data_IF_874792689147
#
_entry.id   IF_874792689147
#
_cell.length_a   1.000
_cell.length_b   1.000
_cell.length_c   1.000
_cell.angle_alpha   90.00
_cell.angle_beta   90.00
_cell.angle_gamma   90.00
#
_symmetry.space_group_name_H-M   'P 1'
#
loop_
_entity.id
_entity.type
_entity.pdbx_description
1 polymer ?
#
# COMPACT_ATOMS: atom_id res chain seq x y z
N UNK A 1 -8.54 -28.11 -5.70
CA UNK A 1 -9.53 -28.27 -6.23
C UNK A 1 -9.94 -29.14 -7.13
N UNK A 2 -10.86 -30.43 -6.41
CA UNK A 2 -10.85 -31.48 -7.54
C UNK A 2 -12.61 -31.94 -7.24
N UNK A 3 -12.86 -32.65 -7.74
CA UNK A 3 -14.18 -33.00 -7.83
C UNK A 3 -14.71 -34.08 -7.13
N UNK A 4 -15.72 -34.13 -6.26
CA UNK A 4 -16.03 -35.14 -5.53
C UNK A 4 -15.27 -34.97 -3.78
N UNK A 5 -14.67 -34.12 -3.54
CA UNK A 5 -14.49 -34.06 -2.10
C UNK A 5 -14.95 -33.00 -1.60
N UNK A 6 -15.14 -33.16 -0.37
CA UNK A 6 -15.86 -32.48 0.68
C UNK A 6 -15.91 -30.73 0.82
N UNK A 7 -16.88 -29.78 1.00
CA UNK A 7 -16.80 -28.48 1.22
C UNK A 7 -15.48 -28.09 1.96
N UNK A 8 -15.14 -28.55 3.12
CA UNK A 8 -14.14 -27.94 4.19
C UNK A 8 -13.01 -28.46 3.19
N UNK A 9 -12.70 -29.32 2.57
CA UNK A 9 -11.24 -29.17 1.72
C UNK A 9 -10.91 -29.52 0.70
N UNK A 10 -12.34 -28.94 -0.17
CA UNK A 10 -12.36 -27.67 -1.02
C UNK A 10 -11.63 -26.23 -1.06
N UNK A 11 -12.14 -25.38 0.22
CA UNK A 11 -12.11 -24.34 0.78
C UNK A 11 -10.67 -24.42 1.36
N UNK A 12 -10.51 -25.46 2.09
CA UNK A 12 -8.55 -25.41 2.53
C UNK A 12 -7.92 -25.81 1.05
N UNK A 13 -8.00 -26.30 -0.43
CA UNK A 13 -7.61 -26.74 -1.27
C UNK A 13 -7.16 -25.31 -1.92
N UNK A 14 -8.64 -24.70 -1.78
CA UNK A 14 -8.76 -23.33 -2.54
C UNK A 14 -7.66 -22.36 -1.89
N UNK A 15 -7.84 -22.02 -1.17
CA UNK A 15 -7.43 -21.09 -0.07
C UNK A 15 -5.72 -21.22 0.03
N UNK A 16 -5.52 -22.62 0.37
CA UNK A 16 -3.98 -22.89 -0.12
C UNK A 16 -3.39 -22.67 -0.94
N UNK A 17 -3.89 -22.76 -2.80
CA UNK A 17 -4.12 -22.32 -4.20
C UNK A 17 -3.12 -20.91 -3.86
N UNK A 18 -5.17 -20.14 -3.39
CA UNK A 18 -4.99 -18.70 -3.36
C UNK A 18 -3.10 -18.39 -2.62
N UNK A 19 -3.21 -18.49 -1.37
CA UNK A 19 -2.22 -18.62 -0.37
C UNK A 19 -0.72 -18.89 -1.32
N UNK A 20 -1.05 -20.06 -1.95
CA UNK A 20 0.39 -20.20 -2.58
C UNK A 20 0.77 -19.83 -3.58
N UNK A 21 -0.42 -18.76 -4.60
CA UNK A 21 0.34 -17.76 -5.74
C UNK A 21 0.89 -16.57 -4.74
N UNK A 22 0.73 -16.24 -3.21
CA UNK A 22 1.18 -14.94 -2.93
C UNK A 22 2.49 -15.14 -2.11
N UNK A 23 2.43 -16.60 -2.53
CA UNK A 23 3.93 -16.90 -1.78
C UNK A 23 4.98 -17.17 -2.95
N UNK A 24 4.16 -17.42 -4.05
CA UNK A 24 5.17 -17.70 -5.19
C UNK A 24 5.11 -16.22 -5.89
N UNK A 25 4.81 -15.38 -5.87
CA UNK A 25 4.76 -13.86 -5.99
C UNK A 25 5.98 -13.18 -5.18
N UNK A 26 5.74 -13.58 -3.55
CA UNK A 26 6.67 -13.17 -3.06
C UNK A 26 8.43 -13.95 -3.14
N UNK A 27 8.41 -14.94 -4.11
CA UNK A 27 9.39 -15.31 -3.77
C UNK A 27 10.15 -14.87 -5.02
N UNK A 28 9.63 -14.14 -5.93
CA UNK A 28 10.49 -13.51 -7.26
C UNK A 28 11.50 -12.06 -6.26
N UNK A 29 11.40 -11.74 -5.42
CA UNK A 29 12.30 -11.40 -4.60
C UNK A 29 13.59 -12.09 -4.36
N UNK A 30 13.46 -13.65 -4.98
CA UNK A 30 14.82 -14.33 -5.33
C UNK A 30 15.25 -13.65 -7.04
N UNK A 31 14.69 -13.52 -7.91
CA UNK A 31 15.27 -13.01 -9.04
C UNK A 31 15.02 -11.61 -9.07
N UNK A 32 14.33 -10.62 -9.05
CA UNK A 32 14.47 -8.96 -8.78
C UNK A 32 14.90 -8.64 -7.80
N UNK A 33 16.74 -7.93 -8.10
CA UNK A 33 16.79 -7.29 -7.23
C UNK A 33 16.48 -5.47 -7.15
N UNK A 34 16.61 -5.20 -5.92
CA UNK A 34 15.97 -4.04 -5.61
C UNK A 34 16.97 -3.21 -6.35
N UNK A 35 18.36 -2.99 -6.55
CA UNK A 35 19.30 -2.96 -7.63
C UNK A 35 18.69 -1.77 -8.72
N UNK A 36 17.53 -2.29 -9.15
CA UNK A 36 17.23 -1.83 -10.87
C UNK A 36 16.17 -0.68 -10.17
N UNK A 37 15.86 0.21 -9.94
CA UNK A 37 14.64 1.21 -9.82
C UNK A 37 13.52 1.13 -10.79
N UNK A 38 14.12 0.93 -12.03
CA UNK A 38 13.38 0.58 -12.98
C UNK A 38 12.32 -0.68 -13.09
N UNK A 39 12.92 -1.64 -12.79
CA UNK A 39 12.02 -3.07 -12.32
C UNK A 39 11.43 -2.77 -11.49
N UNK A 40 11.60 -2.12 -10.57
CA UNK A 40 10.69 -2.34 -9.11
C UNK A 40 9.80 -1.38 -9.39
N UNK A 41 10.07 0.12 -9.90
CA UNK A 41 8.74 0.86 -10.26
C UNK A 41 8.04 0.31 -11.45
N UNK A 42 8.49 -0.57 -12.36
CA UNK A 42 7.53 -1.40 -13.17
C UNK A 42 6.85 -2.63 -13.27
N UNK A 43 7.39 -2.90 -11.59
CA UNK A 43 6.43 -4.23 -10.99
C UNK A 43 5.85 -3.82 -9.98
N UNK A 44 5.98 -2.64 -9.40
CA UNK A 44 5.13 -2.25 -8.22
C UNK A 44 3.48 -1.19 -9.34
N UNK A 45 4.08 -0.46 -10.54
CA UNK A 45 3.07 0.10 -11.74
C UNK A 45 1.75 -1.18 -12.00
N UNK A 46 2.84 -2.52 -12.43
CA UNK A 46 2.04 -3.63 -12.66
C UNK A 46 1.30 -3.82 -12.12
N UNK A 47 1.89 -4.26 -10.33
CA UNK A 47 0.48 -4.72 -9.57
C UNK A 47 -0.31 -3.86 -8.60
N UNK A 48 0.13 -2.32 -8.81
CA UNK A 48 -1.71 -1.87 -9.00
C UNK A 48 -2.34 -2.11 -9.36
N UNK A 49 -1.89 -2.06 -11.22
CA UNK A 49 -3.29 -2.32 -11.84
C UNK A 49 -4.03 -3.43 -11.98
N UNK A 50 -2.93 -4.48 -11.61
CA UNK A 50 -4.03 -5.76 -11.30
C UNK A 50 -4.69 -5.72 -10.05
N UNK A 51 -4.20 -5.00 -9.05
CA UNK A 51 -5.19 -4.64 -7.44
C UNK A 51 -6.53 -3.86 -7.78
N UNK A 52 -6.15 -2.99 -8.38
CA UNK A 52 -7.50 -2.13 -8.63
C UNK A 52 -8.30 -2.65 -9.84
N UNK A 53 -8.21 -3.79 -10.70
CA UNK A 53 -8.76 -4.38 -12.00
C UNK A 53 -9.83 -5.15 -10.53
N UNK A 54 -8.86 -6.19 -9.76
CA UNK A 54 -9.63 -7.02 -9.35
C UNK A 54 -10.46 -6.51 -8.12
N UNK A 55 -10.12 -5.78 -7.65
CA UNK A 55 -10.83 -4.80 -6.79
C UNK A 55 -12.76 -4.36 -6.89
N UNK A 56 -12.46 -4.41 -8.69
CA UNK A 56 -13.82 -4.34 -9.13
C UNK A 56 -14.31 -5.37 -9.55
N UNK A 57 -13.61 -6.22 -10.11
CA UNK A 57 -14.41 -7.57 -10.96
C UNK A 57 -14.19 -8.78 -10.14
N UNK A 58 -13.26 -8.94 -8.81
CA UNK A 58 -13.30 -9.99 -8.42
C UNK A 58 -13.66 -9.65 -6.75
N UNK A 59 -14.28 -8.45 -6.58
CA UNK A 59 -14.83 -8.16 -5.23
C UNK A 59 -15.89 -7.17 -4.92
N UNK A 60 -15.71 -6.17 -5.79
CA UNK A 60 -17.24 -5.30 -5.66
C UNK A 60 -18.20 -5.94 -6.64
N UNK A 61 -17.84 -6.58 -7.83
CA UNK A 61 -18.96 -6.66 -8.46
C UNK A 61 -19.49 -8.05 -8.10
N UNK A 62 -19.41 -8.99 -7.37
CA UNK A 62 -19.39 -10.40 -6.79
C UNK A 62 -20.31 -9.72 -5.57
N UNK A 63 -19.73 -8.72 -4.69
CA UNK A 63 -20.65 -8.25 -3.87
C UNK A 63 -21.78 -7.44 -3.97
N UNK A 64 -21.93 -6.47 -5.07
CA UNK A 64 -23.11 -6.09 -6.18
C UNK A 64 -24.09 -7.15 -6.51
N UNK A 65 -23.79 -8.27 -6.84
CA UNK A 65 -24.62 -9.92 -6.80
C UNK A 65 -24.94 -10.19 -6.21
N UNK A 66 -24.28 -10.62 -5.27
CA UNK A 66 -24.91 -11.07 -3.84
C UNK A 66 -25.84 -10.01 -3.05
N UNK A 67 -25.69 -8.90 -2.99
CA UNK A 67 -26.64 -7.89 -2.36
C UNK A 67 -27.67 -7.56 -3.22
N UNK A 68 -27.60 -7.95 -4.45
CA UNK A 68 -29.34 -7.85 -5.40
C UNK A 68 -30.10 -9.04 -5.19
N UNK A 69 -29.09 -10.18 -5.36
CA UNK A 69 -29.42 -11.73 -5.14
C UNK A 69 -29.99 -11.70 -3.74
N UNK A 70 -29.76 -11.21 -2.41
CA UNK A 70 -30.48 -11.31 -1.53
C UNK A 70 -31.47 -11.35 -1.09
N UNK A 71 -32.16 -10.51 -1.81
CA UNK A 71 -33.38 -9.71 -2.25
C UNK A 71 -34.18 -9.27 -0.79
N UNK A 72 -32.90 -8.96 -0.28
CA UNK A 72 -33.44 -7.74 1.13
C UNK A 72 -33.26 -6.43 1.26
N UNK A 73 -32.48 -6.04 -0.10
CA UNK A 73 -31.88 -4.65 -0.67
C UNK A 73 -32.79 -3.99 -1.27
N UNK A 74 -33.56 -4.52 -2.23
CA UNK A 74 -34.16 -3.91 -3.26
C UNK A 74 -34.05 -3.34 -4.10
N UNK A 75 -34.42 -2.09 -4.42
CA UNK A 75 -33.33 -1.18 -5.22
C UNK A 75 -32.17 0.12 -4.66
N UNK A 76 -32.16 -0.71 -3.17
CA UNK A 76 -30.99 -0.15 -2.39
C UNK A 76 -30.07 -1.10 -2.10
N UNK A 77 -29.45 -1.72 -3.03
CA UNK A 77 -28.88 -3.47 -2.92
C UNK A 77 -27.30 -2.79 -3.19
N UNK A 78 -27.02 -1.60 -3.46
CA UNK A 78 -25.97 -0.61 -3.58
C UNK A 78 -25.36 -0.23 -1.97
N UNK A 79 -26.36 -0.37 -1.11
CA UNK A 79 -25.85 0.55 0.62
C UNK A 79 -24.68 -0.38 0.59
N UNK A 80 -25.62 -1.95 0.89
CA UNK A 80 -24.19 -3.19 1.67
C UNK A 80 -22.81 -2.77 0.95
N UNK A 81 -22.40 -2.38 -0.38
CA UNK A 81 -21.79 -2.37 -1.07
C UNK A 81 -20.94 -1.31 -0.69
N UNK A 82 -21.44 -0.04 -0.54
CA UNK A 82 -21.21 1.45 -0.13
C UNK A 82 -20.55 1.38 0.84
N UNK A 83 -21.34 0.92 1.90
CA UNK A 83 -20.67 0.76 3.64
C UNK A 83 -19.76 0.13 3.65
N UNK A 84 -19.88 -1.11 2.98
CA UNK A 84 -18.48 -1.94 3.31
C UNK A 84 -17.19 -1.57 2.66
N UNK A 85 -16.97 -1.14 1.37
CA UNK A 85 -16.39 -0.19 0.56
C UNK A 85 -15.83 1.16 1.39
N UNK A 86 -16.65 1.69 1.88
CA UNK A 86 -16.40 2.99 2.90
C UNK A 86 -15.65 2.74 4.13
N UNK A 87 -16.22 1.97 4.86
CA UNK A 87 -15.29 1.24 6.01
C UNK A 87 -14.19 0.49 5.95
N UNK A 88 -13.97 -0.36 4.32
CA UNK A 88 -12.67 -0.57 4.08
C UNK A 88 -11.49 0.33 3.99
N UNK A 89 -11.96 1.66 2.94
CA UNK A 89 -10.80 2.54 2.95
C UNK A 89 -10.60 3.41 4.31
N UNK A 90 -11.55 3.56 4.80
CA UNK A 90 -11.82 4.51 6.36
C UNK A 90 -10.96 3.22 7.53
N UNK A 91 -10.62 2.12 7.32
CA UNK A 91 -10.40 1.10 8.27
C UNK A 91 -8.88 1.54 7.77
N UNK A 92 -8.28 1.26 6.74
CA UNK A 92 -7.00 1.49 6.34
C UNK A 92 -6.54 3.11 6.59
N UNK A 93 -6.96 4.33 6.12
CA UNK A 93 -6.68 5.57 6.77
C UNK A 93 -6.54 5.87 8.62
N UNK A 94 -7.68 5.12 8.95
CA UNK A 94 -7.50 5.39 10.52
C UNK A 94 -6.06 4.51 11.16
N UNK A 95 -5.99 3.22 10.44
CA UNK A 95 -4.63 2.53 10.47
C UNK A 95 -3.60 3.65 10.56
N UNK A 96 -3.42 3.76 8.93
CA UNK A 96 -2.60 5.23 8.88
C UNK A 96 -2.37 6.24 10.45
N UNK A 97 -3.61 6.87 10.33
CA UNK A 97 -3.37 7.34 11.39
C UNK A 97 -3.19 7.26 13.10
N UNK A 98 -3.39 5.93 13.16
CA UNK A 98 -2.99 5.54 14.30
C UNK A 98 -1.85 4.99 14.70
N UNK A 99 -0.34 4.72 13.28
CA UNK A 99 0.45 4.47 13.50
C UNK A 99 1.51 5.21 14.13
N UNK A 100 1.22 6.51 13.86
CA UNK A 100 1.87 7.68 14.74
C UNK A 100 1.77 7.37 16.37
N UNK A 101 0.28 6.91 16.65
CA UNK A 101 0.00 7.35 18.18
C UNK A 101 0.49 5.95 18.64
N UNK A 102 0.99 4.82 17.86
CA UNK A 102 1.32 3.84 18.90
C UNK A 102 2.60 3.57 18.81
N UNK A 103 3.35 4.68 18.14
CA UNK A 103 4.73 4.75 18.77
C UNK A 103 5.47 3.73 17.54
N UNK A 104 4.93 3.09 16.62
CA UNK A 104 5.33 2.35 15.49
C UNK A 104 5.77 2.60 14.61
N UNK A 105 6.47 4.22 14.80
CA UNK A 105 7.23 4.43 13.20
C UNK A 105 8.71 3.93 13.66
N UNK A 106 9.40 3.49 14.38
CA UNK A 106 10.64 3.72 14.49
C UNK A 106 11.45 2.42 14.48
N UNK A 107 12.00 1.64 13.18
CA UNK A 107 12.55 0.73 13.23
C UNK A 107 13.60 -0.05 14.33
N UNK A 108 13.09 -0.75 15.11
CA UNK A 108 13.86 -1.46 16.11
C UNK A 108 15.49 -1.18 16.38
N UNK A 109 16.33 -1.16 14.96
CA UNK A 109 17.40 -0.80 14.86
C UNK A 109 17.79 0.28 15.04
N UNK A 110 16.76 1.69 14.54
CA UNK A 110 17.45 2.64 14.75
C UNK A 110 17.11 3.29 16.09
N UNK A 111 15.75 2.59 16.74
CA UNK A 111 15.09 2.84 18.48
C UNK A 111 16.69 3.07 19.29
N UNK A 112 17.28 1.82 18.94
CA UNK A 112 18.46 1.58 19.99
C UNK A 112 19.65 2.54 19.75
N UNK A 113 19.56 3.22 18.42
CA UNK A 113 20.54 4.31 17.56
C UNK A 113 20.44 5.18 17.71
N UNK A 114 18.92 5.97 18.59
CA UNK A 114 18.60 7.41 19.16
C UNK A 114 18.99 7.75 20.83
N UNK A 115 19.55 8.45 20.75
CA UNK A 115 19.99 8.71 22.55
C UNK A 115 18.63 8.69 23.18
N UNK A 116 18.99 8.43 24.31
CA UNK A 116 17.61 8.39 25.15
C UNK A 116 16.76 9.73 25.56
N UNK A 117 17.67 10.99 25.14
CA UNK A 117 17.16 12.62 25.34
C UNK A 117 16.22 12.88 23.89
N UNK A 118 15.42 12.77 23.54
CA UNK A 118 14.64 13.61 22.84
C UNK A 118 12.95 13.45 23.10
N UNK A 119 12.52 13.57 24.37
CA UNK A 119 11.31 13.89 24.93
C UNK A 119 10.58 14.99 23.94
N UNK A 120 9.38 14.71 22.72
CA UNK A 120 9.04 15.65 22.36
C UNK A 120 8.66 16.90 23.54
N UNK A 121 9.50 17.65 22.43
CA UNK A 121 8.92 19.46 22.48
C UNK A 121 7.71 19.43 22.22
N UNK A 122 6.58 19.38 22.87
CA UNK A 122 5.11 19.87 22.10
C UNK A 122 5.34 21.70 21.32
N UNK A 123 5.38 21.87 20.47
CA UNK A 123 5.33 22.99 20.31
C UNK A 123 3.43 23.39 19.76
N UNK A 124 3.22 24.26 21.12
CA UNK A 124 1.86 25.05 21.07
C UNK A 124 2.11 26.15 19.67
N UNK A 125 1.18 25.92 18.55
CA UNK A 125 1.19 27.34 17.86
C UNK A 125 -0.38 27.11 17.38
N UNK A 126 -1.56 27.79 18.27
CA UNK A 126 -2.00 28.56 18.17
C UNK A 126 -2.51 29.23 17.21
N UNK A 127 -4.34 29.29 16.42
CA UNK A 127 -4.82 29.35 15.42
C UNK A 127 -4.82 30.52 14.64
N UNK A 128 -5.61 30.83 13.63
CA UNK A 128 -5.35 31.96 12.69
C UNK A 128 -6.80 32.74 13.88
N UNK A 129 -5.60 33.72 13.92
CA UNK A 129 -6.60 35.41 13.86
C UNK A 129 -6.86 36.26 13.28
N UNK A 130 -7.45 36.68 12.66
CA UNK A 130 -8.02 37.70 11.60
C UNK A 130 -7.97 39.18 11.89
N UNK A 131 -7.33 40.29 10.87
CA UNK A 131 -7.53 41.57 10.55
C UNK A 131 -7.01 42.63 11.15
N UNK A 132 -7.11 43.80 10.68
CA UNK A 132 -6.01 44.10 9.82
C UNK A 132 -5.50 46.03 10.03
N UNK A 133 -4.32 46.42 9.48
CA UNK A 133 -4.43 47.99 9.08
C UNK A 133 -3.18 48.28 8.07
N UNK A 134 -3.36 48.49 7.09
CA UNK A 134 -2.56 49.32 6.34
C UNK A 134 -2.26 51.01 6.58
N UNK A 135 -1.82 51.79 6.08
CA UNK A 135 -0.61 51.97 5.65
C UNK A 135 0.68 53.09 5.92
N UNK A 136 1.36 52.80 5.50
CA UNK A 136 2.24 54.73 5.15
C UNK A 136 3.70 54.62 4.78
N UNK A 137 4.08 54.96 2.99
CA UNK A 137 5.25 55.91 2.72
C UNK A 137 6.51 55.15 2.81
N UNK A 138 7.06 55.55 0.82
CA UNK A 138 8.06 55.25 0.56
C UNK A 138 8.97 56.69 1.05
N UNK A 139 10.29 56.27 0.85
CA UNK A 139 11.35 57.32 0.59
C UNK A 139 12.53 56.92 -0.40
N UNK A 140 13.00 57.97 -1.38
CA UNK A 140 13.42 57.85 -2.27
C UNK A 140 15.01 58.24 -2.20
N UNK A 141 16.44 57.43 -2.70
CA UNK A 141 17.26 58.18 -3.27
C UNK A 141 18.06 57.57 -3.82
N UNK A 142 18.48 57.43 -5.10
CA UNK A 142 19.37 56.80 -6.23
C UNK A 142 20.18 58.11 -6.75
N UNK A 143 21.17 58.48 -6.85
CA UNK A 143 21.99 58.77 -8.00
C UNK A 143 23.44 59.22 -7.64
N UNK A 144 24.48 58.48 -8.67
CA UNK A 144 25.26 60.11 -9.77
C UNK A 144 26.42 58.90 -10.19
N UNK A 145 26.26 59.38 -11.52
CA UNK A 145 27.57 59.27 -12.20
C UNK A 145 28.32 57.58 -12.90
N UNK A 146 27.94 57.28 -14.49
CA UNK A 146 28.66 56.24 -15.08
C UNK A 146 29.76 56.93 -15.40
N UNK A 147 30.40 56.30 -16.71
CA UNK A 147 30.42 55.05 -17.48
C UNK A 147 31.57 54.65 -18.20
N UNK A 148 31.02 52.99 -18.73
CA UNK A 148 32.02 52.11 -19.92
C UNK A 148 33.10 51.73 -19.53
N UNK A 149 32.68 50.46 -19.92
CA UNK A 149 34.12 49.66 -20.98
C UNK A 149 34.35 48.86 -20.61
N UNK A 150 34.72 47.67 -21.41
CA UNK A 150 35.38 46.13 -21.36
C UNK A 150 36.89 46.08 -21.13
N UNK A 151 37.18 44.81 -21.16
CA UNK A 151 38.31 43.60 -21.05
C UNK A 151 39.23 43.61 -19.56
N UNK A 152 39.23 42.49 -19.45
CA UNK A 152 40.50 41.14 -19.50
C UNK A 152 41.55 41.67 -19.09
N UNK A 153 42.37 41.05 -17.76
CA UNK A 153 43.37 40.48 -17.41
C UNK A 153 43.45 40.25 -16.21
N UNK A 154 44.85 38.49 -16.07
CA UNK A 154 44.84 38.21 -14.58
C UNK A 154 45.38 39.36 -14.04
N UNK A 155 45.58 38.72 -12.53
CA UNK A 155 46.51 39.02 -11.71
C UNK A 155 46.31 38.56 -9.95
N UNK A 156 47.14 37.10 -9.76
CA UNK A 156 46.95 37.37 -8.28
C UNK A 156 47.43 37.84 -7.40
N UNK A 157 46.91 38.06 -6.50
CA UNK A 157 47.24 38.44 -4.78
C UNK A 157 46.93 37.64 -3.71
N UNK A 158 47.38 37.17 -2.95
CA UNK A 158 46.57 36.45 -2.28
C UNK A 158 46.35 37.64 -0.56
N UNK A 159 45.04 37.38 -0.63
CA UNK A 159 44.56 37.56 0.79
C UNK A 159 44.49 36.44 1.76
N UNK A 160 45.32 35.97 2.58
CA UNK A 160 45.19 35.19 3.67
C UNK A 160 44.16 36.22 5.01
N UNK A 161 43.04 35.96 4.87
CA UNK A 161 42.06 36.33 6.00
C UNK A 161 41.88 35.09 7.04
N UNK A 162 42.42 35.36 7.96
CA UNK A 162 42.53 34.36 9.10
C UNK A 162 41.06 34.59 9.73
N UNK A 163 40.00 34.27 9.40
CA UNK A 163 38.76 34.35 10.86
C UNK A 163 38.81 33.33 12.04
N UNK A 164 38.39 33.02 13.42
CA UNK A 164 38.69 32.39 13.82
C UNK A 164 37.52 31.47 13.73
N UNK A 165 37.77 30.22 14.02
CA UNK A 165 36.29 29.34 14.56
C UNK A 165 34.77 29.41 13.76
N UNK A 166 35.14 28.73 12.75
CA UNK A 166 33.83 28.30 12.36
C UNK A 166 33.55 26.63 13.46
N UNK A 167 33.08 26.12 14.45
CA UNK A 167 33.06 24.98 14.70
C UNK A 167 31.52 24.60 15.04
N UNK A 168 30.48 25.33 14.97
CA UNK A 168 29.36 25.09 15.85
C UNK A 168 28.09 24.58 14.59
N UNK A 169 28.76 25.50 13.37
CA UNK A 169 27.65 24.90 12.31
C UNK A 169 27.73 23.45 11.71
N UNK A 170 28.81 23.00 11.99
CA UNK A 170 29.29 21.67 11.53
C UNK A 170 28.30 20.39 12.47
N UNK A 171 28.46 20.66 13.43
CA UNK A 171 28.01 19.53 14.52
C UNK A 171 26.35 20.14 14.38
N UNK A 172 26.02 21.24 14.28
CA UNK A 172 24.12 21.42 14.00
C UNK A 172 23.76 21.15 12.42
N UNK A 173 24.94 20.66 11.69
CA UNK A 173 24.14 20.31 9.86
C UNK A 173 24.67 18.54 9.76
N UNK A 174 25.57 18.02 11.02
CA UNK A 174 25.53 16.72 10.97
C UNK A 174 24.52 16.43 11.53
N UNK A 175 24.03 17.17 12.69
CA UNK A 175 22.99 16.58 13.52
C UNK A 175 21.41 16.93 12.79
N UNK A 176 21.45 17.64 12.26
CA UNK A 176 19.81 17.41 11.21
C UNK A 176 20.07 17.06 9.62
N UNK A 177 21.25 16.26 9.40
CA UNK A 177 21.22 15.47 8.66
C UNK A 177 21.25 14.01 9.18
N UNK A 178 21.46 13.56 10.19
CA UNK A 178 21.18 12.51 10.80
C UNK A 178 20.22 12.21 11.35
N UNK A 179 19.08 13.27 11.70
CA UNK A 179 17.73 13.60 12.10
C UNK A 179 16.78 13.02 10.65
N UNK A 180 17.22 13.83 9.74
CA UNK A 180 16.37 14.03 8.45
C UNK A 180 16.49 12.40 7.97
N UNK A 181 17.55 11.90 7.96
CA UNK A 181 17.90 10.17 7.34
C UNK A 181 17.42 9.26 8.39
N UNK A 182 17.15 9.45 9.52
CA UNK A 182 16.29 8.85 10.66
C UNK A 182 15.00 8.93 10.47
N UNK A 183 14.88 9.82 9.98
CA UNK A 183 13.08 10.34 9.71
C UNK A 183 12.70 9.82 8.48
N UNK A 184 13.14 10.27 7.37
CA UNK A 184 12.75 9.24 6.45
C UNK A 184 13.02 7.54 6.50
N UNK A 185 13.61 6.98 6.75
CA UNK A 185 13.96 5.37 7.20
C UNK A 185 12.83 4.89 8.03
N UNK A 186 12.37 5.98 9.54
CA UNK A 186 11.51 6.26 10.08
C UNK A 186 9.94 5.88 9.03
N UNK A 187 9.79 7.05 8.45
CA UNK A 187 8.51 7.29 7.48
C UNK A 187 8.54 5.89 6.50
N UNK A 188 9.60 5.28 5.64
CA UNK A 188 9.58 3.94 4.72
C UNK A 188 9.02 3.03 5.72
N UNK A 189 9.63 2.65 6.71
CA UNK A 189 9.34 1.28 7.48
C UNK A 189 8.01 1.36 7.88
N UNK A 190 7.34 2.87 8.41
CA UNK A 190 6.01 2.93 8.72
C UNK A 190 5.20 2.56 7.23
N UNK A 191 5.46 2.77 6.39
CA UNK A 191 4.53 2.44 4.96
C UNK A 191 4.75 1.40 4.98
N UNK A 192 5.86 0.50 5.09
CA UNK A 192 6.03 -1.02 4.68
C UNK A 192 5.08 -1.60 5.60
N UNK A 193 5.39 -1.43 6.63
CA UNK A 193 4.28 -2.21 8.24
C UNK A 193 2.76 -1.84 8.03
N UNK A 194 2.53 -0.59 7.52
CA UNK A 194 0.89 -0.42 7.04
C UNK A 194 0.52 -1.29 5.38
N UNK A 195 1.31 -1.35 4.63
CA UNK A 195 1.12 -2.22 3.43
C UNK A 195 0.91 -3.40 3.73
N UNK A 196 2.18 -4.23 5.09
CA UNK A 196 1.97 -5.19 5.29
C UNK A 196 0.39 -5.71 6.29
N UNK A 197 0.56 -4.48 6.98
CA UNK A 197 -0.76 -4.76 7.97
C UNK A 197 -2.37 -4.61 7.06
N UNK A 198 -1.97 -3.80 6.19
CA UNK A 198 -3.29 -3.56 5.34
C UNK A 198 -3.69 -4.68 4.27
N UNK A 199 -2.70 -5.52 3.84
CA UNK A 199 -2.44 -6.36 2.75
C UNK A 199 -3.42 -7.77 3.87
N UNK A 200 -2.44 -8.09 4.87
CA UNK A 200 -3.21 -9.07 5.98
C UNK A 200 -4.52 -9.16 6.15
N UNK A 201 -5.02 -7.69 6.30
CA UNK A 201 -6.21 -7.43 6.52
C UNK A 201 -7.54 -7.33 5.55
N UNK A 202 -6.97 -7.54 4.47
CA UNK A 202 -7.73 -7.84 3.10
C UNK A 202 -7.66 -9.15 2.93
N UNK A 203 -6.67 -10.04 2.97
CA UNK A 203 -6.29 -11.63 2.71
C UNK A 203 -7.29 -12.46 3.55
N UNK A 204 -8.20 -11.56 4.73
CA UNK A 204 -9.33 -12.09 5.29
C UNK A 204 -10.48 -12.62 4.60
N UNK A 205 -10.99 -11.09 4.01
CA UNK A 205 -12.08 -11.29 3.03
C UNK A 205 -12.47 -12.11 2.24
N UNK A 206 -11.03 -12.33 1.77
CA UNK A 206 -11.08 -13.21 0.38
C UNK A 206 -10.91 -14.71 0.67
N UNK A 207 -10.39 -15.35 1.68
CA UNK A 207 -10.08 -16.38 2.10
C UNK A 207 -11.66 -16.81 2.84
N UNK A 208 -12.06 -16.28 3.49
CA UNK A 208 -13.59 -15.99 3.95
C UNK A 208 -14.56 -16.77 2.32
N UNK A 209 -14.44 -15.84 1.68
CA UNK A 209 -15.07 -15.53 -0.05
C UNK A 209 -14.99 -17.07 -0.03
N UNK A 210 -13.59 -17.31 -0.60
CA UNK A 210 -13.14 -19.12 -1.19
C UNK A 210 -13.97 -20.00 -0.53
N UNK A 211 -13.81 -19.91 1.06
CA UNK A 211 -14.31 -21.04 2.28
C UNK A 211 -15.76 -21.10 1.78
N UNK A 212 -16.09 -19.53 1.97
CA UNK A 212 -17.65 -19.64 1.98
C UNK A 212 -18.60 -20.29 0.33
N UNK A 213 -17.44 -19.73 -0.47
CA UNK A 213 -17.86 -20.35 -1.72
C UNK A 213 -18.01 -21.68 -2.19
N UNK A 214 -16.92 -22.47 -1.37
CA UNK A 214 -16.71 -23.97 -1.82
C UNK A 214 -17.97 -24.55 -0.52
N UNK A 215 -18.23 -23.23 0.98
CA UNK A 215 -19.29 -24.29 1.78
C UNK A 215 -20.44 -24.21 1.13
N UNK A 216 -20.82 -23.15 0.60
CA UNK A 216 -22.67 -23.05 0.08
C UNK A 216 -22.66 -24.11 -1.12
N UNK A 217 -21.87 -24.89 -1.93
CA UNK A 217 -22.16 -25.30 -2.91
C UNK A 217 -23.32 -26.39 -3.03
N UNK A 218 -24.54 -25.93 -3.82
CA UNK A 218 -25.46 -26.92 -3.46
C UNK A 218 -26.56 -26.18 -2.33
N UNK A 219 -26.29 -25.14 -2.01
CA UNK A 219 -27.41 -23.95 -0.92
C UNK A 219 -28.46 -23.35 -2.34
N UNK A 220 -27.69 -22.68 -2.87
CA UNK A 220 -28.73 -21.90 -4.14
C UNK A 220 -28.21 -22.29 -5.72
N UNK A 221 -28.98 -21.92 -6.27
CA UNK A 221 -28.82 -22.46 -8.17
C UNK A 221 -26.86 -21.85 -7.84
N UNK A 222 -27.06 -20.35 -7.94
CA UNK A 222 -25.87 -19.79 -8.08
C UNK A 222 -24.66 -20.38 -7.19
N UNK A 223 -24.45 -21.08 -6.46
CA UNK A 223 -23.29 -21.64 -5.74
C UNK A 223 -23.23 -22.95 -6.34
N UNK A 224 -22.44 -23.38 -7.29
CA UNK A 224 -21.78 -24.46 -8.10
C UNK A 224 -20.35 -24.26 -7.50
N UNK A 225 -19.69 -25.51 -8.01
CA UNK A 225 -18.38 -26.05 -7.89
C UNK A 225 -17.40 -25.03 -8.49
N UNK A 226 -18.26 -25.00 -10.04
CA UNK A 226 -17.54 -23.93 -11.26
C UNK A 226 -17.23 -22.48 -10.60
N UNK A 227 -18.92 -22.24 -10.26
CA UNK A 227 -18.58 -20.61 -9.45
C UNK A 227 -17.61 -20.25 -8.49
N UNK A 228 -17.25 -21.17 -7.33
CA UNK A 228 -16.07 -21.64 -6.05
C UNK A 228 -14.93 -21.56 -6.74
N UNK A 229 -14.78 -22.50 -7.87
CA UNK A 229 -13.59 -22.75 -8.39
C UNK A 229 -13.03 -21.35 -8.93
N UNK A 230 -13.64 -20.99 -10.26
CA UNK A 230 -13.43 -19.48 -10.52
C UNK A 230 -13.18 -18.28 -9.71
N UNK A 231 -14.15 -18.07 -8.67
CA UNK A 231 -13.82 -16.99 -7.51
C UNK A 231 -11.98 -17.39 -7.07
N UNK A 232 -11.98 -18.85 -6.45
CA UNK A 232 -10.59 -18.69 -6.10
C UNK A 232 -9.77 -18.87 -6.87
N UNK A 233 -9.47 -18.84 -8.34
CA UNK A 233 -8.63 -18.82 -9.11
C UNK A 233 -8.48 -17.08 -9.13
N UNK A 234 -9.34 -16.68 -9.77
CA UNK A 234 -9.69 -15.01 -9.45
C UNK A 234 -8.70 -14.13 -8.70
N UNK A 235 -9.15 -14.64 -7.24
CA UNK A 235 -8.08 -14.25 -6.29
C UNK A 235 -6.83 -14.40 -6.00
N UNK A 236 -6.75 -16.21 -6.62
CA UNK A 236 -5.34 -16.68 -6.33
C UNK A 236 -4.37 -15.42 -7.39
N UNK A 237 -5.24 -15.35 -8.78
CA UNK A 237 -4.29 -14.59 -9.45
C UNK A 237 -3.87 -13.15 -9.12
N UNK A 238 -4.85 -12.23 -8.33
CA UNK A 238 -4.02 -11.23 -7.83
C UNK A 238 -3.17 -11.18 -6.43
N UNK A 239 -3.15 -12.31 -5.97
CA UNK A 239 -2.50 -12.12 -5.01
C UNK A 239 -1.22 -12.32 -5.41
N UNK A 240 -0.61 -12.83 -6.67
CA UNK A 240 0.69 -13.00 -6.91
C UNK A 240 0.81 -11.76 -6.92
N UNK A 241 0.72 -10.62 -7.54
CA UNK A 241 1.07 -9.21 -7.51
C UNK A 241 1.58 -8.73 -5.68
N UNK A 242 0.32 -9.03 -5.08
CA UNK A 242 0.33 -8.87 -3.72
C UNK A 242 1.67 -9.23 -2.56
N UNK A 243 1.90 -10.47 -2.95
CA UNK A 243 3.07 -10.98 -2.14
C UNK A 243 4.52 -10.27 -2.92
N UNK A 244 4.41 -10.04 -4.06
CA UNK A 244 5.21 -9.63 -5.05
C UNK A 244 5.34 -7.78 -3.90
N UNK A 245 4.32 -7.09 -3.82
CA UNK A 245 4.60 -5.94 -3.26
C UNK A 245 4.89 -5.61 -2.05
N UNK A 246 4.75 -6.95 -1.54
CA UNK A 246 4.95 -7.07 0.44
C UNK A 246 6.66 -6.92 0.12
N UNK A 247 7.26 -7.92 -0.34
CA UNK A 247 8.68 -8.49 -0.64
C UNK A 247 9.19 -7.72 -1.21
N UNK A 248 9.39 -6.70 -2.02
CA UNK A 248 10.14 -6.00 -3.03
C UNK A 248 10.21 -4.61 -2.10
N UNK A 249 9.69 -3.81 -1.72
CA UNK A 249 9.80 -2.84 -0.68
C UNK A 249 10.13 -2.84 0.12
N UNK A 250 10.64 -4.29 1.09
CA UNK A 250 11.14 -4.68 2.45
C UNK A 250 12.37 -5.19 1.99
N UNK A 251 12.42 -5.56 1.16
CA UNK A 251 14.09 -5.72 0.18
C UNK A 251 14.74 -4.89 -0.22
N UNK A 252 13.86 -3.50 -0.65
CA UNK A 252 14.34 -2.57 -0.77
C UNK A 252 14.92 -1.17 0.09
N UNK A 253 14.47 -1.64 1.52
CA UNK A 253 14.63 -1.00 2.79
C UNK A 253 16.00 -1.93 3.39
N UNK A 254 16.60 -2.67 3.03
CA UNK A 254 18.02 -3.18 3.15
C UNK A 254 17.90 -4.64 4.06
N UNK A 255 16.30 -5.09 4.23
CA UNK A 255 15.99 -6.36 4.56
C UNK A 255 16.12 -7.54 4.07
N UNK A 256 16.93 -8.50 4.14
CA UNK A 256 17.77 -9.75 4.01
C UNK A 256 16.88 -10.36 2.93
N UNK A 257 16.62 -11.11 1.94
CA UNK A 257 15.95 -11.49 0.52
C UNK A 257 15.06 -12.60 1.56
N UNK A 258 15.32 -13.53 2.42
CA UNK A 258 14.61 -14.20 3.02
C UNK A 258 13.59 -13.91 3.83
N UNK A 259 14.40 -12.58 4.74
CA UNK A 259 13.61 -12.00 5.67
C UNK A 259 12.18 -11.44 4.72
N UNK A 260 12.28 -10.63 3.29
CA UNK A 260 11.67 -10.03 2.43
C UNK A 260 10.27 -11.17 2.22
N UNK A 261 10.62 -12.65 1.95
CA UNK A 261 10.48 -13.67 1.40
C UNK A 261 9.40 -14.08 2.69
N UNK A 262 9.69 -14.37 3.52
CA UNK A 262 8.88 -14.52 4.88
C UNK A 262 7.75 -13.81 5.30
N UNK A 263 8.45 -12.28 5.10
CA UNK A 263 7.00 -11.37 5.25
C UNK A 263 5.76 -11.14 4.10
N UNK A 264 6.42 -11.53 3.24
CA UNK A 264 5.50 -11.52 2.16
C UNK A 264 4.68 -12.71 1.74
N UNK A 265 4.86 -13.89 1.97
CA UNK A 265 4.44 -15.44 2.46
C UNK A 265 3.51 -14.97 3.24
N UNK A 266 3.40 -14.79 4.46
CA UNK A 266 3.36 -14.78 5.68
C UNK A 266 1.89 -13.59 5.97
N UNK A 267 1.62 -12.68 5.32
CA UNK A 267 0.86 -11.56 4.94
C UNK A 267 -0.56 -12.38 4.15
N UNK A 268 -0.17 -13.55 3.65
CA UNK A 268 -1.39 -14.33 2.89
C UNK A 268 -1.68 -15.47 3.81
N UNK A 269 -1.01 -15.97 4.95
CA UNK A 269 -1.43 -17.32 5.17
C UNK A 269 -2.46 -17.12 6.12
N UNK A 270 -3.03 -15.60 6.44
CA UNK A 270 -4.39 -15.91 6.66
C UNK A 270 -5.38 -15.97 5.91
N UNK A 271 -5.63 -16.21 4.85
CA UNK A 271 -6.48 -16.49 3.86
C UNK A 271 -7.11 -18.34 4.40
N UNK A 272 -6.03 -19.28 4.24
CA UNK A 272 -6.38 -20.83 4.54
C UNK A 272 -7.14 -20.62 5.81
N UNK A 273 -6.99 -19.75 7.15
CA UNK A 273 -7.45 -19.92 8.20
C UNK A 273 -8.74 -19.30 8.28
N UNK A 274 -8.91 -17.88 7.48
CA UNK A 274 -10.20 -17.50 6.97
C UNK A 274 -11.28 -18.49 6.05
N UNK A 275 -10.95 -19.33 5.45
CA UNK A 275 -11.55 -19.62 4.33
C UNK A 275 -11.91 -21.49 5.06
N UNK A 276 -10.96 -21.75 5.91
CA UNK A 276 -11.46 -22.83 6.78
C UNK A 276 -12.72 -22.54 8.10
N UNK A 277 -12.75 -21.27 8.44
CA UNK A 277 -14.14 -20.77 8.73
C UNK A 277 -14.59 -20.67 8.20
N UNK A 278 -14.89 -19.91 6.90
CA UNK A 278 -15.73 -19.44 6.24
C UNK A 278 -16.40 -20.95 5.73
N UNK A 279 -15.78 -22.10 5.14
CA UNK A 279 -16.38 -23.17 5.28
C UNK A 279 -17.55 -24.00 5.79
N UNK A 280 -16.92 -23.59 7.21
CA UNK A 280 -17.47 -24.41 8.66
C UNK A 280 -19.11 -23.45 8.75
N UNK A 281 -18.70 -21.87 8.90
CA UNK A 281 -19.70 -21.02 9.53
C UNK A 281 -20.16 -20.08 8.46
N UNK A 282 -20.57 -21.16 7.24
CA UNK A 282 -21.15 -20.65 6.02
C UNK A 282 -22.84 -19.82 6.39
N UNK A 283 -23.28 -20.52 7.45
CA UNK A 283 -24.50 -19.58 7.75
C UNK A 283 -24.65 -18.45 8.04
N UNK A 284 -23.40 -18.14 8.85
CA UNK A 284 -23.16 -17.09 9.81
C UNK A 284 -22.64 -16.14 8.93
N UNK A 285 -21.44 -16.54 7.57
CA UNK A 285 -20.59 -16.02 6.75
C UNK A 285 -21.66 -15.24 5.70
N UNK A 286 -22.59 -15.98 5.18
CA UNK A 286 -22.94 -15.73 3.67
C UNK A 286 -23.45 -14.29 4.04
N UNK A 287 -24.01 -13.96 4.87
CA UNK A 287 -25.22 -12.86 4.83
C UNK A 287 -23.86 -11.27 5.12
N UNK A 288 -23.44 -11.66 5.77
CA UNK A 288 -21.58 -10.72 6.02
C UNK A 288 -21.07 -10.67 4.68
N UNK A 289 -21.00 -11.73 3.54
CA UNK A 289 -19.99 -11.30 2.70
C UNK A 289 -20.09 -10.70 1.74
N UNK A 290 -21.25 -9.32 1.34
CA UNK A 290 -21.47 -8.21 0.26
C UNK A 290 -20.74 -7.57 1.10
N UNK A 291 -20.69 -7.42 2.92
CA UNK A 291 -20.03 -6.27 3.26
C UNK A 291 -18.64 -6.60 3.77
N UNK A 292 -18.25 -7.39 3.44
CA UNK A 292 -16.90 -7.93 3.89
C UNK A 292 -15.88 -8.22 2.49
N UNK A 293 -16.63 -8.15 1.41
CA UNK A 293 -16.11 -8.01 0.09
C UNK A 293 -15.76 -6.99 -0.51
N UNK A 294 -16.95 -5.67 -0.17
CA UNK A 294 -16.81 -4.28 -0.26
C UNK A 294 -15.72 -3.73 0.43
N UNK A 295 -15.48 -4.47 1.65
CA UNK A 295 -14.58 -3.85 2.42
C UNK A 295 -13.55 -4.10 2.32
N UNK A 296 -12.66 -5.30 1.75
CA UNK A 296 -11.64 -5.73 1.11
C UNK A 296 -11.29 -4.46 -0.56
N UNK A 297 -12.43 -4.64 -0.88
CA UNK A 297 -12.00 -3.65 -2.70
C UNK A 297 -11.85 -2.62 -1.99
N UNK A 298 -12.62 -1.81 -0.84
CA UNK A 298 -12.34 -0.20 -0.55
C UNK A 298 -10.84 0.00 0.33
N UNK A 299 -10.39 -0.96 1.17
CA UNK A 299 -9.07 -1.12 1.36
C UNK A 299 -8.17 -1.04 0.34
N UNK A 300 -8.78 -2.31 -0.38
CA UNK A 300 -6.87 -2.46 -1.74
C UNK A 300 -7.31 -1.07 -2.15
N UNK A 301 -8.80 -0.35 -3.02
CA UNK A 301 -8.22 0.55 -3.68
C UNK A 301 -7.86 1.74 -2.63
N UNK A 302 -7.70 1.91 -1.37
CA UNK A 302 -7.34 2.86 -0.64
C UNK A 302 -5.41 2.91 -0.57
N UNK A 303 -5.09 1.49 -0.61
CA UNK A 303 -3.82 1.15 -0.17
C UNK A 303 -3.18 1.29 -2.08
N UNK A 304 -3.85 1.06 -2.70
CA UNK A 304 -3.52 1.40 -3.95
C UNK A 304 -3.31 2.73 -4.60
N UNK A 305 -4.06 3.04 -4.28
CA UNK A 305 -3.80 4.74 -3.96
C UNK A 305 -2.88 5.68 -3.56
N UNK A 306 -2.73 5.18 -2.52
CA UNK A 306 -1.57 5.77 -1.19
C UNK A 306 -0.66 5.50 -0.89
N UNK A 307 -0.92 4.51 -1.41
CA UNK A 307 0.51 3.52 -1.00
C UNK A 307 1.79 2.98 -2.05
N UNK A 308 0.72 2.61 -3.00
CA UNK A 308 1.62 1.67 -4.42
C UNK A 308 1.89 2.76 -5.49
N UNK A 309 1.16 3.57 -6.12
CA UNK A 309 0.84 4.36 -6.91
C UNK A 309 1.61 5.45 -6.65
N UNK A 310 1.64 6.12 -5.85
CA UNK A 310 2.81 6.80 -5.11
C UNK A 310 4.46 5.99 -5.29
N UNK A 311 4.30 5.09 -4.34
CA UNK A 311 5.70 4.35 -4.64
C UNK A 311 6.14 3.80 -5.70
N UNK A 312 5.34 3.14 -7.22
CA UNK A 312 6.18 3.38 -8.17
C UNK A 312 6.42 4.57 -8.94
N UNK A 313 6.43 5.70 -8.55
CA UNK A 313 6.81 7.30 -8.69
C UNK A 313 7.70 7.61 -8.33
N UNK A 314 8.44 7.18 -6.71
CA UNK A 314 9.25 7.72 -6.66
C UNK A 314 10.81 8.04 -7.31
N UNK A 315 11.27 6.94 -8.21
CA UNK A 315 12.42 6.64 -8.90
C UNK A 315 12.46 7.34 -10.14
N UNK A 316 11.25 8.78 -10.49
CA UNK A 316 11.24 9.54 -11.74
C UNK A 316 11.11 8.38 -13.17
N UNK A 317 10.21 7.12 -12.90
CA UNK A 317 10.30 6.05 -13.91
C UNK A 317 8.53 6.20 -14.05
N UNK A 318 7.34 7.19 -13.90
CA UNK A 318 6.39 7.51 -13.64
C UNK A 318 5.48 7.31 -14.55
N UNK A 319 6.17 7.47 -16.18
CA UNK A 319 5.50 7.23 -17.33
C UNK A 319 5.35 5.54 -17.36
N UNK A 320 6.95 5.00 -17.37
CA UNK A 320 6.90 3.16 -16.67
C UNK A 320 5.80 2.20 -16.02
N UNK A 321 5.67 2.97 -14.61
CA UNK A 321 4.83 2.97 -13.46
C UNK A 321 2.73 2.86 -14.37
N UNK A 322 2.94 4.02 -14.74
CA UNK A 322 1.38 4.40 -15.40
C UNK A 322 1.36 2.92 -16.73
N UNK A 323 1.84 2.99 -17.70
CA UNK A 323 1.59 1.77 -18.59
C UNK A 323 1.82 0.67 -17.93
N UNK A 324 2.82 0.12 -17.07
CA UNK A 324 2.74 -1.03 -16.34
C UNK A 324 1.61 -1.52 -15.70
N UNK A 325 0.72 -0.32 -15.16
CA UNK A 325 -0.72 -0.44 -14.57
C UNK A 325 -1.63 -0.70 -15.53
N UNK A 326 -1.84 -0.18 -16.31
CA UNK A 326 -2.35 -0.07 -17.53
C UNK A 326 -2.21 -1.49 -17.93
N UNK A 327 -1.35 -2.30 -18.28
CA UNK A 327 -1.30 -3.35 -18.51
C UNK A 327 -1.93 -4.66 -17.96
N UNK A 328 -0.91 -4.55 -16.18
CA UNK A 328 -1.96 -5.31 -15.30
C UNK A 328 -2.66 -5.16 -14.60
N UNK A 329 -3.71 -4.28 -15.04
CA UNK A 329 -5.27 -3.97 -15.52
C UNK A 329 -5.69 -4.63 -16.36
N UNK A 330 -5.25 -4.44 -17.46
CA UNK A 330 -5.99 -5.39 -18.47
C UNK A 330 -5.67 -6.95 -18.71
N UNK A 331 -4.34 -7.22 -18.25
CA UNK A 331 -4.27 -8.55 -18.08
C UNK A 331 -5.25 -9.21 -16.81
N UNK A 332 -5.42 -8.31 -15.61
CA UNK A 332 -6.56 -8.64 -14.86
C UNK A 332 -7.65 -9.05 -15.27
N UNK A 333 -8.33 -8.06 -15.58
CA UNK A 333 -9.78 -7.78 -15.95
C UNK A 333 -9.56 -8.86 -17.17
N UNK A 334 -8.71 -8.74 -18.50
CA UNK A 334 -8.87 -10.11 -19.23
C UNK A 334 -9.19 -11.67 -18.41
N UNK A 335 -8.38 -11.72 -17.77
CA UNK A 335 -8.24 -13.67 -16.55
C UNK A 335 -9.78 -13.42 -15.99
N UNK A 336 -10.04 -12.21 -15.44
CA UNK A 336 -11.14 -12.26 -14.88
C UNK A 336 -12.55 -12.32 -15.53
N UNK A 337 -12.46 -11.85 -16.40
CA UNK A 337 -13.93 -12.17 -17.63
C UNK A 337 -13.41 -13.35 -18.12
N UNK A 338 -11.98 -13.49 -19.01
CA UNK A 338 -12.29 -14.91 -19.75
C UNK A 338 -11.88 -15.97 -19.07
N UNK A 339 -12.09 -16.38 -17.80
CA UNK A 339 -11.56 -17.86 -16.59
C UNK A 339 -13.14 -17.48 -15.90
N UNK A 340 -13.67 -16.47 -15.88
CA UNK A 340 -14.90 -16.46 -14.96
C UNK A 340 -15.87 -16.60 -15.31
#
# INVERSE_FOLDING_TARGET
>A
MLVDYSPVTQALLGTLFTWGLTAAGAALVFVFSSRQKRILDGSLGFAAGVMLAASYWSLLAPAIDMAEDSGKYGSFAFVPVAVGFALGAAFVYLADLAMPLLGVGTDPHTALALPPDSKLDKDKAEGPSFLPSDPEEMSIRIGRAGPLSDKIENGDVHQRRKGPHSSSSEGQEAGSRQQEVARQAANSWRRILLLILAITIHNIPEGLAVGVGFGAIGKTSSATFESARNLAIGIGIQNFPEGLAVSLPLRGSGVSTWRAFWFGQLSGMVEPVAGLLGAVAVVLAEPLLPYALAFAAGAMVYVVVDDIIPEAQVSGNGKLASWTSILGFVVMMSLDVGLG
#
